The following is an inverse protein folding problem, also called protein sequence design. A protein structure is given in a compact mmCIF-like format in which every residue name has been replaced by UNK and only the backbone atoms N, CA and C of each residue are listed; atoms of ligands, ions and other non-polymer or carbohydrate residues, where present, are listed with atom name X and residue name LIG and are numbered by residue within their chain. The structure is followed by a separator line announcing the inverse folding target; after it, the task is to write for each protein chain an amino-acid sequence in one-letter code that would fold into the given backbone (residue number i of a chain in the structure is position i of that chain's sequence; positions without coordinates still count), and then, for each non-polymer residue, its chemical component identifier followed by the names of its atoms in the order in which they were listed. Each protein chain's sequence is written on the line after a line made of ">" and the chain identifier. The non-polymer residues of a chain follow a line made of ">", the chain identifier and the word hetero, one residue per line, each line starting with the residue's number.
data_IF_735107777580
#
_entry.id   IF_735107777580
#
_cell.length_a   1.000
_cell.length_b   1.000
_cell.length_c   1.000
_cell.angle_alpha   90.00
_cell.angle_beta   90.00
_cell.angle_gamma   90.00
#
_symmetry.space_group_name_H-M   'P 1'
#
loop_
_entity.id
_entity.type
_entity.pdbx_description
1 polymer ?
#
# COMPACT_ATOMS: atom_id res chain seq x y z
N UNK A 1 -16.74 1.67 -10.30
CA UNK A 1 -16.07 0.85 -10.23
C UNK A 1 -16.11 -0.01 -8.38
N UNK A 2 -16.70 -1.34 -8.24
CA UNK A 2 -16.49 -1.39 -6.72
C UNK A 2 -15.42 -1.90 -5.89
N UNK A 3 -14.76 -1.79 -5.09
CA UNK A 3 -13.78 -1.97 -4.36
C UNK A 3 -14.18 -3.47 -3.60
N UNK A 4 -13.41 -4.37 -3.39
CA UNK A 4 -13.88 -5.70 -2.73
C UNK A 4 -13.13 -5.67 -1.52
N UNK A 5 -14.14 -6.47 -0.22
CA UNK A 5 -13.42 -6.52 1.00
C UNK A 5 -11.73 -7.43 0.83
N UNK A 6 -11.67 -8.16 -0.10
CA UNK A 6 -10.65 -8.54 -0.41
C UNK A 6 -9.82 -7.65 -0.80
N UNK A 7 -9.81 -6.69 -1.54
CA UNK A 7 -8.93 -5.56 -2.33
C UNK A 7 -8.71 -4.88 -0.92
N UNK A 8 -9.55 -4.53 0.16
CA UNK A 8 -9.49 -3.77 1.36
C UNK A 8 -8.15 -4.89 1.99
N UNK A 9 -8.13 -6.14 2.13
CA UNK A 9 -7.26 -6.75 2.99
C UNK A 9 -5.97 -6.86 2.14
N UNK A 10 -5.71 -6.96 1.31
CA UNK A 10 -4.67 -6.99 -0.02
C UNK A 10 -3.92 -5.54 0.05
N UNK A 11 -4.77 -4.38 0.22
CA UNK A 11 -4.25 -3.21 0.83
C UNK A 11 -3.52 -3.26 2.13
N UNK A 12 -4.19 -3.54 2.94
CA UNK A 12 -4.10 -3.80 4.40
C UNK A 12 -2.15 -4.50 4.23
N UNK A 13 -2.45 -5.31 3.59
CA UNK A 13 -1.21 -6.23 3.91
C UNK A 13 0.28 -6.03 3.20
N UNK A 14 -0.21 -4.97 2.13
CA UNK A 14 0.72 -4.46 0.81
C UNK A 14 1.61 -3.92 1.99
N UNK A 15 0.75 -2.46 2.65
CA UNK A 15 1.22 -1.42 3.38
C UNK A 15 2.70 -1.76 4.73
N UNK A 16 2.32 -3.32 4.89
CA UNK A 16 3.80 -3.43 5.64
C UNK A 16 5.11 -4.41 4.77
N UNK A 17 4.63 -4.36 3.36
CA UNK A 17 5.70 -4.55 1.89
C UNK A 17 6.78 -2.99 2.28
N UNK A 18 6.27 -2.33 2.63
CA UNK A 18 6.75 -0.81 2.56
C UNK A 18 8.09 -0.77 3.16
N UNK A 19 8.24 -1.37 4.72
CA UNK A 19 8.55 -1.56 5.38
C UNK A 19 10.03 -2.57 5.61
N UNK A 20 11.43 -1.29 5.33
CA UNK A 20 12.52 -1.88 5.11
C UNK A 20 13.19 -3.33 5.97
N UNK A 21 12.48 -3.55 7.45
CA UNK A 21 12.36 -3.70 8.61
C UNK A 21 11.70 -5.35 8.18
N UNK A 22 10.82 -5.25 7.67
CA UNK A 22 10.06 -6.37 7.20
C UNK A 22 10.94 -7.24 5.89
N UNK A 23 11.98 -8.41 6.45
CA UNK A 23 12.95 -8.53 5.64
C UNK A 23 12.30 -9.68 4.53
N UNK A 24 11.65 -9.96 5.19
CA UNK A 24 11.19 -11.22 4.07
C UNK A 24 9.37 -11.05 3.45
N UNK A 25 9.17 -9.52 3.23
CA UNK A 25 8.07 -9.11 2.35
C UNK A 25 8.53 -7.96 1.78
N UNK A 26 9.58 -7.45 2.14
CA UNK A 26 10.01 -6.01 1.72
C UNK A 26 10.19 -5.88 0.59
N UNK A 27 9.44 -4.73 -0.16
CA UNK A 27 9.08 -4.68 -1.66
C UNK A 27 9.51 -3.02 -2.11
N UNK A 28 10.84 -3.67 -2.78
CA UNK A 28 11.43 -1.68 -2.34
C UNK A 28 10.61 -1.08 -4.11
N UNK A 29 10.05 -1.69 -5.15
CA UNK A 29 9.04 -1.54 -5.90
C UNK A 29 7.74 -1.16 -5.78
N UNK A 30 7.77 -1.15 -4.92
CA UNK A 30 6.05 0.14 -4.13
C UNK A 30 6.36 1.05 -3.98
N UNK A 31 6.72 1.61 -4.89
CA UNK A 31 6.48 3.15 -4.51
C UNK A 31 5.54 4.09 -5.60
N UNK A 32 5.35 5.40 -5.76
CA UNK A 32 4.49 6.09 -6.48
C UNK A 32 4.62 6.07 -8.07
N UNK A 33 3.61 5.91 -8.79
CA UNK A 33 2.83 5.41 -9.84
C UNK A 33 3.23 4.25 -9.90
N UNK A 34 3.58 2.74 -9.47
CA UNK A 34 3.49 1.33 -9.05
C UNK A 34 1.91 1.04 -9.42
N UNK A 35 2.04 0.36 -10.98
CA UNK A 35 0.53 0.07 -11.09
C UNK A 35 0.57 -1.60 -11.04
N UNK A 36 0.18 -2.07 -10.00
CA UNK A 36 -0.61 -3.23 -9.75
C UNK A 36 -2.25 -3.97 -10.00
N UNK A 37 -2.16 -5.48 -10.60
CA UNK A 37 -3.17 -5.52 -10.89
C UNK A 37 -3.85 -6.35 -9.99
N UNK A 38 -5.34 -6.52 -9.29
CA UNK A 38 -5.69 -7.58 -8.48
C UNK A 38 -6.97 -7.95 -9.16
N UNK A 39 -6.84 -9.12 -9.09
CA UNK A 39 -8.08 -9.44 -10.83
C UNK A 39 -8.34 -9.14 -11.53
N UNK A 40 -9.31 -8.31 -11.82
CA UNK A 40 -9.60 -7.56 -13.21
C UNK A 40 -9.22 -6.61 -13.11
N UNK A 41 -9.33 -5.76 -11.81
CA UNK A 41 -8.83 -4.35 -11.07
C UNK A 41 -7.52 -3.87 -11.24
N UNK A 42 -7.54 -2.82 -11.78
CA UNK A 42 -6.08 -2.24 -11.75
C UNK A 42 -5.71 -0.97 -10.68
N UNK A 43 -4.70 -0.56 -9.97
CA UNK A 43 -4.41 0.19 -9.24
C UNK A 43 -3.33 0.70 -9.26
N UNK A 44 -3.14 1.92 -9.21
CA UNK A 44 -2.02 3.04 -8.69
C UNK A 44 -2.12 3.51 -7.44
N UNK A 45 -0.77 3.25 -7.20
CA UNK A 45 -0.22 4.06 -5.81
C UNK A 45 0.23 5.39 -6.63
N UNK A 46 -0.43 6.35 -5.42
CA UNK A 46 -0.25 7.80 -5.45
C UNK A 46 0.17 8.49 -4.67
N UNK A 47 0.50 7.97 -3.53
CA UNK A 47 1.18 8.79 -2.38
C UNK A 47 1.89 7.10 -1.95
N UNK A 48 3.09 7.18 -1.40
CA UNK A 48 3.74 6.06 -0.56
C UNK A 48 4.40 7.11 0.96
N UNK A 49 4.01 6.78 2.38
CA UNK A 49 4.62 7.31 3.52
C UNK A 49 5.48 6.17 4.04
N UNK A 50 6.79 6.03 4.38
CA UNK A 50 7.76 5.34 5.04
C UNK A 50 8.24 5.82 6.02
N UNK A 51 8.10 5.44 7.00
CA UNK A 51 8.25 6.35 8.25
C UNK A 51 8.80 5.02 9.49
N UNK A 52 9.49 4.13 8.73
CA UNK A 52 9.93 2.73 9.72
C UNK A 52 11.57 3.01 10.77
N UNK A 53 11.91 4.31 10.30
CA UNK A 53 12.81 4.94 11.05
C UNK A 53 12.69 5.90 12.46
N UNK A 54 11.44 6.44 11.91
CA UNK A 54 11.13 7.43 13.06
C UNK A 54 10.24 6.81 13.50
N UNK A 55 8.47 6.67 13.58
CA UNK A 55 7.20 6.51 14.46
C UNK A 55 6.95 5.33 13.69
N UNK A 56 7.99 4.38 13.53
CA UNK A 56 7.56 2.84 12.84
C UNK A 56 6.23 2.54 11.97
N UNK A 57 5.45 3.56 11.27
CA UNK A 57 4.26 3.75 10.22
C UNK A 57 4.44 3.76 8.99
N UNK A 58 3.28 3.12 8.58
CA UNK A 58 3.41 2.90 6.72
C UNK A 58 2.11 3.39 6.71
N UNK A 59 2.28 4.16 5.64
CA UNK A 59 1.04 4.71 4.65
C UNK A 59 1.23 4.70 3.15
N UNK A 60 0.28 3.99 2.42
CA UNK A 60 -0.05 3.90 1.11
C UNK A 60 -1.09 4.13 0.84
N UNK A 61 -1.20 5.18 -0.21
CA UNK A 61 -2.75 5.65 -1.03
C UNK A 61 -2.71 5.15 -2.31
N UNK A 62 -3.76 4.52 -2.73
CA UNK A 62 -4.20 4.09 -4.24
C UNK A 62 -5.50 4.24 -4.96
N UNK A 63 -5.41 4.53 -6.40
CA UNK A 63 -6.81 4.32 -6.77
C UNK A 63 -7.15 3.51 -7.90
N UNK A 64 -8.35 3.06 -7.77
CA UNK A 64 -8.27 2.28 -9.37
C UNK A 64 -8.42 3.24 -10.15
N UNK A 65 -7.85 2.52 -11.68
CA UNK A 65 -7.89 2.68 -12.93
C UNK A 65 -9.06 2.11 -13.68
N UNK A 66 -9.69 3.51 -14.67
CA UNK A 66 -10.39 3.46 -15.44
C UNK A 66 -10.14 2.34 -16.47
N UNK A 67 -11.31 2.41 -17.00
CA UNK A 67 -11.08 1.34 -18.69
C UNK A 67 -10.18 1.77 -19.67
N UNK A 68 -9.78 3.44 -19.40
CA UNK A 68 -9.04 4.00 -20.13
C UNK A 68 -7.36 3.94 -19.44
N UNK A 69 -7.18 3.30 -18.38
CA UNK A 69 -6.09 3.89 -17.54
C UNK A 69 -5.73 4.92 -16.90
N UNK A 70 -7.07 5.70 -16.72
CA UNK A 70 -6.96 6.92 -16.13
C UNK A 70 -7.30 6.75 -14.73
N UNK A 71 -6.74 7.28 -13.46
CA UNK A 71 -6.69 7.49 -12.30
C UNK A 71 -8.12 7.65 -12.20
N UNK A 72 -9.21 7.02 -11.10
CA UNK A 72 -10.55 6.92 -10.45
C UNK A 72 -10.31 7.72 -9.54
N UNK A 73 -10.19 9.33 -8.91
CA UNK A 73 -9.92 9.93 -7.91
C UNK A 73 -11.55 10.08 -6.95
N UNK A 74 -12.46 9.34 -7.66
CA UNK A 74 -13.47 9.53 -7.08
C UNK A 74 -13.69 8.51 -5.54
N UNK A 75 -12.75 7.48 -5.90
CA UNK A 75 -12.48 6.46 -4.73
C UNK A 75 -10.86 6.51 -4.62
N UNK A 76 -10.29 6.92 -3.40
CA UNK A 76 -8.86 7.06 -3.20
C UNK A 76 -8.91 6.20 -1.65
N UNK A 77 -8.53 5.08 -1.45
CA UNK A 77 -8.25 4.10 -0.38
C UNK A 77 -6.78 4.84 -0.18
N UNK A 78 -7.06 4.45 0.70
CA UNK A 78 -5.33 5.10 2.06
C UNK A 78 -5.23 4.04 3.15
N UNK A 79 -3.92 2.89 3.07
CA UNK A 79 -4.29 2.11 3.97
C UNK A 79 -2.87 2.48 4.64
N UNK A 80 -3.09 2.20 5.77
CA UNK A 80 -1.62 2.35 7.16
C UNK A 80 -1.39 0.85 7.84
N UNK A 81 -0.03 0.69 8.25
CA UNK A 81 0.41 -0.57 8.27
C UNK A 81 0.98 0.47 9.92
N UNK A 82 0.52 -0.43 11.26
CA UNK A 82 0.70 0.15 12.45
C UNK A 82 2.12 -0.44 12.74
N UNK A 83 2.94 0.08 13.20
CA UNK A 83 4.00 -0.20 14.15
C UNK A 83 4.55 -1.52 14.13
N UNK A 84 5.45 -1.90 13.03
CA UNK A 84 6.53 -3.23 13.54
C UNK A 84 7.60 -3.05 14.89
N UNK A 85 7.14 -3.01 16.23
CA UNK A 85 8.01 -2.86 16.97
C UNK A 85 8.93 -3.83 16.90
N UNK A 86 10.05 -2.86 16.07
CA UNK A 86 11.45 -3.20 16.23
C UNK A 86 12.08 -3.42 17.61
N UNK A 87 12.00 -5.06 18.34
CA UNK A 87 12.01 -5.27 19.29
C UNK A 87 12.92 -4.58 20.35
N UNK A 88 12.72 -3.80 20.79
CA UNK A 88 13.31 -2.70 21.98
C UNK A 88 12.64 -3.71 23.47
N UNK A 89 12.70 -5.32 23.66
CA UNK A 89 12.45 -5.85 24.76
C UNK A 89 13.72 -6.34 25.21
N UNK A 90 14.06 -5.68 26.42
CA UNK A 90 15.05 -6.09 27.32
C UNK A 90 16.67 -5.77 26.63
#
# INVERSE_FOLDING_TARGET
>A
MTISDKDYQTYSDVVYWLDPNEIKKYAPDLKEGFIWKEGKQKFKILKVQENSKTDGMQAMAVAPLDKNGRVDTSQVVIAYAGTNPSKSCC
#
